data_IF_214457977445
#
_entry.id   IF_214457977445
#
_cell.length_a   1.000
_cell.length_b   1.000
_cell.length_c   1.000
_cell.angle_alpha   90.00
_cell.angle_beta   90.00
_cell.angle_gamma   90.00
#
_symmetry.space_group_name_H-M   'P 1'
#
loop_
_entity.id
_entity.type
_entity.pdbx_description
1 polymer ?
#
# COMPACT_ATOMS: atom_id res chain seq x y z
N UNK A 1 -6.52 16.72 -8.85
CA UNK A 1 -5.05 16.14 -8.29
C UNK A 1 -4.24 15.55 -9.54
N UNK A 2 -4.35 14.50 -10.62
CA UNK A 2 -3.24 14.62 -11.52
C UNK A 2 -2.81 15.93 -12.28
N UNK A 3 -3.56 16.22 -12.90
CA UNK A 3 -3.65 17.30 -13.40
C UNK A 3 -2.75 18.70 -12.78
N UNK A 4 -3.31 18.66 -11.59
CA UNK A 4 -2.04 20.06 -10.47
C UNK A 4 -0.58 19.28 -10.16
N UNK A 5 -0.58 17.89 -10.25
CA UNK A 5 0.51 17.44 -10.15
C UNK A 5 1.57 17.65 -11.66
N UNK A 6 0.52 17.42 -12.15
CA UNK A 6 1.55 17.40 -14.12
C UNK A 6 2.15 18.81 -14.26
N UNK A 7 0.88 19.77 -13.94
CA UNK A 7 1.38 21.17 -14.26
C UNK A 7 2.60 21.41 -13.46
N UNK A 8 2.68 21.10 -11.91
CA UNK A 8 3.90 21.06 -11.43
C UNK A 8 5.25 21.12 -11.94
N UNK A 9 4.95 19.30 -12.84
CA UNK A 9 5.73 18.70 -13.35
C UNK A 9 6.80 19.18 -14.38
N UNK A 10 5.80 20.06 -15.01
CA UNK A 10 5.67 20.69 -16.08
C UNK A 10 6.33 22.48 -16.11
N UNK A 11 6.08 22.89 -14.64
CA UNK A 11 7.07 23.96 -14.81
C UNK A 11 8.30 24.11 -14.88
N UNK A 12 8.89 25.67 -15.19
CA UNK A 12 9.56 25.34 -15.69
C UNK A 12 10.83 25.83 -14.70
N UNK A 13 9.90 26.09 -13.62
CA UNK A 13 10.70 26.80 -12.11
C UNK A 13 10.51 25.72 -11.18
N UNK A 14 10.43 24.50 -11.98
CA UNK A 14 10.68 23.48 -10.78
C UNK A 14 12.15 22.98 -10.14
N UNK A 15 12.01 23.27 -8.82
CA UNK A 15 12.96 22.98 -8.12
C UNK A 15 12.87 21.93 -6.94
N UNK A 16 14.11 20.93 -6.85
CA UNK A 16 14.02 19.84 -6.20
C UNK A 16 14.96 19.78 -4.51
N UNK A 17 14.91 19.27 -3.38
CA UNK A 17 15.06 18.93 -2.64
C UNK A 17 15.47 17.80 -1.98
N UNK A 18 16.61 17.29 -1.59
CA UNK A 18 16.29 15.92 -0.90
C UNK A 18 16.90 15.94 0.66
N UNK A 19 16.09 14.82 1.00
CA UNK A 19 16.40 15.14 2.54
C UNK A 19 16.84 13.42 2.70
N UNK A 20 17.07 12.58 3.74
CA UNK A 20 16.99 11.44 4.56
C UNK A 20 16.12 11.62 5.65
N UNK A 21 15.81 10.55 5.68
CA UNK A 21 15.24 9.93 7.35
C UNK A 21 16.00 8.93 7.71
N UNK A 22 16.06 9.44 8.63
CA UNK A 22 17.39 8.90 10.06
C UNK A 22 16.68 8.30 11.64
N UNK A 23 17.01 7.38 11.69
CA UNK A 23 16.67 6.46 12.84
C UNK A 23 17.36 6.76 13.83
N UNK A 24 17.05 7.75 15.04
CA UNK A 24 17.12 8.49 16.10
C UNK A 24 17.81 7.23 17.37
N UNK A 25 17.45 6.43 16.87
CA UNK A 25 17.26 5.18 17.95
C UNK A 25 16.51 4.98 19.27
N UNK A 26 15.48 5.98 19.27
CA UNK A 26 14.27 6.08 20.66
C UNK A 26 13.16 5.93 19.86
N UNK A 27 12.98 5.20 18.54
CA UNK A 27 11.74 5.34 17.61
C UNK A 27 11.24 6.85 17.39
N UNK A 28 12.09 7.82 17.41
CA UNK A 28 11.86 8.93 16.47
C UNK A 28 12.79 9.15 15.33
N UNK A 29 12.33 9.51 14.23
CA UNK A 29 12.84 9.77 13.30
C UNK A 29 13.88 11.42 13.03
N UNK A 30 14.69 11.80 12.45
CA UNK A 30 15.81 13.08 12.27
C UNK A 30 15.13 13.12 10.49
N UNK A 31 15.38 14.06 10.17
CA UNK A 31 14.74 14.91 8.87
C UNK A 31 16.20 15.43 8.92
N UNK A 32 17.06 14.96 7.67
CA UNK A 32 18.93 15.22 7.31
C UNK A 32 18.60 15.73 5.80
N UNK A 33 18.83 17.11 5.46
CA UNK A 33 18.81 17.48 3.71
C UNK A 33 19.53 16.87 3.40
N UNK A 34 20.10 16.61 2.75
CA UNK A 34 21.07 15.98 1.43
C UNK A 34 21.64 16.77 0.31
N UNK A 35 23.05 17.45 0.17
CA UNK A 35 23.13 17.96 -0.77
C UNK A 35 23.78 16.86 -1.78
N UNK A 36 22.92 17.03 -3.11
CA UNK A 36 23.26 16.14 -4.49
C UNK A 36 23.71 16.88 -5.07
N UNK A 37 25.15 16.32 -5.85
CA UNK A 37 25.67 16.68 -6.82
C UNK A 37 24.92 17.37 -8.39
N UNK A 38 25.23 18.23 -9.28
CA UNK A 38 24.04 18.57 -9.61
C UNK A 38 23.92 18.21 -10.78
N UNK A 39 24.27 17.45 -11.37
CA UNK A 39 24.15 16.33 -12.64
C UNK A 39 22.81 14.93 -12.14
N UNK A 40 23.50 14.64 -10.68
CA UNK A 40 22.84 13.42 -9.58
C UNK A 40 21.67 13.60 -9.45
N UNK A 41 21.76 15.71 -8.98
CA UNK A 41 19.95 16.24 -9.04
C UNK A 41 19.41 15.68 -9.89
N UNK A 42 19.65 16.43 -11.07
CA UNK A 42 18.83 16.54 -12.29
C UNK A 42 18.00 14.84 -12.93
N UNK A 43 19.35 13.97 -12.68
CA UNK A 43 18.95 12.83 -13.05
C UNK A 43 17.49 12.07 -12.14
N UNK A 44 18.27 12.65 -10.74
CA UNK A 44 17.10 12.18 -9.85
C UNK A 44 15.45 12.32 -9.94
N UNK A 45 15.53 14.00 -10.52
CA UNK A 45 14.77 14.90 -10.82
C UNK A 45 13.98 14.37 -12.15
N UNK A 46 14.48 14.21 -13.21
CA UNK A 46 14.07 13.17 -14.29
C UNK A 46 13.41 11.92 -13.92
N UNK A 47 14.08 11.30 -13.29
CA UNK A 47 13.02 9.70 -12.88
C UNK A 47 11.94 9.52 -12.18
N UNK A 48 11.76 10.79 -10.72
CA UNK A 48 11.41 10.54 -10.25
C UNK A 48 9.71 11.71 -10.99
N UNK A 49 9.96 12.56 -12.09
CA UNK A 49 8.96 12.90 -13.21
C UNK A 49 8.41 12.01 -13.77
N UNK A 50 9.31 11.21 -14.13
CA UNK A 50 9.29 9.80 -15.12
C UNK A 50 7.93 8.74 -14.02
N UNK A 51 8.34 8.57 -13.27
CA UNK A 51 7.50 7.75 -11.96
C UNK A 51 6.38 8.04 -11.46
N UNK A 52 6.03 9.32 -11.54
CA UNK A 52 4.79 10.44 -11.68
C UNK A 52 4.32 10.07 -12.41
N UNK A 53 4.69 10.57 -13.90
CA UNK A 53 4.07 10.67 -15.01
C UNK A 53 3.76 9.15 -15.25
N UNK A 54 4.33 7.81 -15.43
CA UNK A 54 3.81 6.74 -15.52
C UNK A 54 3.36 5.66 -14.74
N UNK A 55 3.11 6.05 -13.52
CA UNK A 55 2.44 5.14 -12.26
C UNK A 55 1.53 6.07 -11.75
N UNK A 56 1.66 7.57 -11.37
CA UNK A 56 0.30 8.25 -10.98
C UNK A 56 -0.71 9.23 -11.90
N UNK A 57 0.12 9.67 -13.02
CA UNK A 57 -0.72 10.47 -13.98
C UNK A 57 -1.36 9.52 -15.27
N UNK A 58 -0.51 9.03 -15.91
CA UNK A 58 -1.21 8.18 -17.26
C UNK A 58 -2.17 7.28 -16.88
N UNK A 59 -1.73 6.35 -15.87
CA UNK A 59 -2.53 5.24 -15.65
C UNK A 59 -4.54 5.60 -14.85
N UNK A 60 -4.53 6.92 -14.21
CA UNK A 60 -5.70 7.43 -13.77
C UNK A 60 -6.05 8.66 -14.55
N UNK A 61 -5.69 8.93 -15.68
CA UNK A 61 -6.17 9.99 -16.76
C UNK A 61 -7.80 10.14 -16.50
N UNK A 62 -8.45 10.89 -16.59
CA UNK A 62 -9.87 11.03 -16.57
C UNK A 62 -10.67 10.45 -15.13
N UNK A 63 -9.94 10.10 -13.65
CA UNK A 63 -10.25 9.55 -12.31
C UNK A 63 -10.18 11.12 -11.71
N UNK A 64 -11.81 10.81 -11.27
CA UNK A 64 -11.85 11.91 -10.45
C UNK A 64 -10.96 11.72 -9.03
N UNK A 65 -10.77 10.49 -8.50
CA UNK A 65 -10.56 10.24 -7.21
C UNK A 65 -9.41 8.38 -7.37
N UNK A 66 -8.94 8.62 -6.76
CA UNK A 66 -8.40 7.01 -6.36
C UNK A 66 -9.06 6.30 -4.83
N UNK A 67 -8.45 4.51 -5.37
CA UNK A 67 -9.71 3.95 -3.98
C UNK A 67 -9.04 4.40 -2.79
N UNK A 68 -9.72 4.19 -1.47
CA UNK A 68 -8.99 4.50 -0.73
C UNK A 68 -8.33 3.23 0.22
N UNK A 69 -7.13 3.38 0.92
CA UNK A 69 -5.99 2.11 1.08
C UNK A 69 -7.22 1.40 2.32
N UNK A 70 -8.09 1.76 3.11
CA UNK A 70 -8.92 0.72 3.78
C UNK A 70 -9.67 0.43 2.80
N UNK A 71 -9.98 0.58 1.91
CA UNK A 71 -10.84 -0.05 0.60
C UNK A 71 -10.16 -1.66 -0.04
N UNK A 72 -9.01 -1.40 0.35
CA UNK A 72 -8.38 -2.91 0.17
C UNK A 72 -8.63 -3.84 -1.22
N UNK A 73 -8.81 -3.62 -1.82
CA UNK A 73 -9.53 -4.20 -3.37
C UNK A 73 -8.22 -4.12 -4.44
N UNK A 74 -7.26 -4.88 -4.16
CA UNK A 74 -6.73 -5.77 -4.61
C UNK A 74 -6.63 -5.65 -6.49
N UNK A 75 -6.34 -4.49 -6.85
CA UNK A 75 -6.01 -4.09 -7.96
C UNK A 75 -5.22 -3.33 -8.97
N UNK A 76 -4.03 -4.18 -8.68
CA UNK A 76 -2.86 -3.88 -9.20
C UNK A 76 -1.88 -2.73 -8.91
N UNK A 77 -1.19 -2.17 -10.25
CA UNK A 77 -0.24 -0.76 -9.68
C UNK A 77 -1.52 0.23 -9.88
N UNK A 78 -1.85 0.12 -8.73
CA UNK A 78 -3.12 1.19 -8.52
C UNK A 78 -2.28 2.44 -7.61
N UNK A 79 -3.09 3.83 -7.63
CA UNK A 79 -2.89 5.15 -6.28
C UNK A 79 -3.51 4.83 -5.79
N UNK A 80 -3.47 4.63 -4.31
CA UNK A 80 -4.28 4.62 -3.39
C UNK A 80 -4.28 5.89 -2.83
N UNK A 81 -5.42 6.32 -1.88
CA UNK A 81 -5.34 7.19 -0.64
C UNK A 81 -5.13 6.36 0.29
N UNK A 82 -4.46 7.35 1.35
CA UNK A 82 -4.04 6.51 2.45
C UNK A 82 -5.15 7.17 3.33
N UNK A 83 -6.40 6.68 3.93
CA UNK A 83 -7.15 7.37 5.11
C UNK A 83 -6.65 6.65 6.40
N UNK A 84 -5.35 6.93 6.48
CA UNK A 84 -4.84 6.78 7.80
C UNK A 84 -5.84 7.39 9.23
N UNK A 85 -6.87 8.44 9.32
CA UNK A 85 -7.64 8.97 9.64
C UNK A 85 -8.85 7.61 10.31
N UNK A 86 -9.50 6.89 9.62
CA UNK A 86 -10.15 5.82 9.34
C UNK A 86 -9.52 4.67 9.84
N UNK A 87 -8.50 4.30 9.52
CA UNK A 87 -7.43 2.88 9.95
C UNK A 87 -7.22 3.23 11.33
N UNK A 88 -7.49 4.33 11.91
CA UNK A 88 -6.55 4.78 13.55
C UNK A 88 -4.75 4.67 13.63
N UNK A 89 -4.44 4.59 12.46
CA UNK A 89 -2.91 4.54 11.59
C UNK A 89 -2.12 5.26 11.27
N UNK A 90 -1.33 6.23 11.50
CA UNK A 90 -0.75 6.56 10.78
C UNK A 90 1.09 6.80 11.33
N UNK A 91 1.97 5.81 10.53
CA UNK A 91 3.37 5.89 10.55
C UNK A 91 4.20 7.22 10.85
N UNK A 92 5.07 6.85 11.95
CA UNK A 92 5.76 8.79 12.75
C UNK A 92 6.63 9.02 11.30
N UNK A 93 7.13 8.04 10.35
CA UNK A 93 7.59 8.38 9.65
C UNK A 93 6.94 9.29 8.32
N UNK A 94 5.40 9.22 8.22
CA UNK A 94 4.97 9.74 7.10
C UNK A 94 4.67 11.43 7.79
N UNK A 95 4.71 11.20 9.08
CA UNK A 95 4.89 12.87 9.68
C UNK A 95 5.95 13.23 9.34
N UNK A 96 6.85 12.84 9.24
CA UNK A 96 8.20 13.59 8.52
C UNK A 96 7.83 14.35 7.12
N UNK A 97 7.13 13.22 6.67
CA UNK A 97 7.07 14.25 5.30
C UNK A 97 6.13 15.21 5.20
N UNK A 98 5.16 15.32 5.62
CA UNK A 98 4.79 16.57 6.00
C UNK A 98 5.66 17.70 6.35
N UNK A 99 6.43 17.29 7.17
CA UNK A 99 7.33 18.52 7.81
C UNK A 99 8.22 19.32 6.86
N UNK A 100 8.83 18.70 6.23
CA UNK A 100 9.17 19.03 4.31
C UNK A 100 8.96 20.35 4.03
N UNK A 101 7.41 20.44 4.17
CA UNK A 101 6.50 21.40 3.39
C UNK A 101 6.75 22.41 4.32
N UNK A 102 7.22 22.01 5.33
CA UNK A 102 7.34 23.44 6.37
C UNK A 102 8.49 23.73 7.03
N UNK A 103 9.41 22.78 6.69
CA UNK A 103 10.48 23.11 6.83
C UNK A 103 11.88 23.10 5.62
N UNK A 104 10.99 23.46 4.63
CA UNK A 104 11.52 23.63 2.95
C UNK A 104 12.67 25.00 2.81
N UNK A 105 12.97 25.68 2.19
CA UNK A 105 14.26 26.80 1.58
C UNK A 105 14.75 27.67 2.76
N UNK A 106 13.57 28.22 3.82
CA UNK A 106 13.70 28.87 4.86
C UNK A 106 14.24 27.82 6.34
N UNK A 107 14.05 27.06 6.42
CA UNK A 107 14.14 26.03 7.40
C UNK A 107 15.51 25.61 7.64
N UNK A 108 16.10 26.36 9.44
CA UNK A 108 17.70 25.31 9.48
C UNK A 108 17.78 24.01 9.41
N UNK A 109 17.02 23.29 8.83
CA UNK A 109 17.08 21.76 8.42
C UNK A 109 18.88 21.15 8.53
N UNK A 110 18.77 20.21 9.56
CA UNK A 110 20.28 19.90 9.66
C UNK A 110 20.31 19.46 8.38
N UNK A 111 22.09 19.39 8.00
CA UNK A 111 22.16 18.78 6.78
C UNK A 111 23.07 17.09 7.40
N UNK A 112 22.67 16.50 5.92
CA UNK A 112 23.25 15.07 6.41
C UNK A 112 24.65 15.31 6.32
N UNK A 113 25.61 15.07 7.47
CA UNK A 113 27.19 14.94 7.06
C UNK A 113 27.27 13.08 7.22
N UNK A 114 28.28 12.99 6.03
CA UNK A 114 28.58 11.61 4.85
C UNK A 114 29.51 11.46 6.26
N UNK A 115 30.39 12.43 7.41
CA UNK A 115 31.98 11.84 7.67
C UNK A 115 31.32 11.21 9.31
N UNK A 116 30.26 11.42 9.91
CA UNK A 116 29.80 11.45 11.37
C UNK A 116 28.24 10.76 11.30
N UNK A 117 27.91 11.09 10.55
CA UNK A 117 26.32 9.87 10.25
C UNK A 117 26.63 8.92 9.22
N UNK A 118 26.23 7.76 10.01
CA UNK A 118 26.29 6.76 9.10
C UNK A 118 24.68 6.04 8.05
N UNK A 119 25.06 5.51 7.03
CA UNK A 119 23.93 5.41 5.87
C UNK A 119 23.23 4.54 6.47
N UNK A 120 23.29 3.49 7.58
CA UNK A 120 22.81 2.52 8.25
C UNK A 120 21.53 2.76 9.07
N UNK A 121 21.81 4.09 9.28
CA UNK A 121 20.60 4.62 10.10
C UNK A 121 19.56 5.35 9.12
N UNK A 122 19.96 5.30 7.73
CA UNK A 122 18.83 5.76 6.73
C UNK A 122 17.53 4.92 6.84
N UNK A 123 16.50 5.53 7.06
CA UNK A 123 15.33 4.32 6.60
C UNK A 123 14.59 4.69 5.40
N UNK A 124 14.40 6.26 4.88
CA UNK A 124 14.07 6.56 3.75
C UNK A 124 14.41 8.03 3.63
N UNK A 125 14.19 8.04 1.94
CA UNK A 125 14.48 8.66 1.24
C UNK A 125 13.17 10.12 1.01
N UNK A 126 13.48 11.43 0.88
CA UNK A 126 12.19 11.91 0.78
C UNK A 126 13.01 13.21 -0.36
N UNK A 127 11.96 13.63 -1.74
CA UNK A 127 12.52 13.94 -2.32
C UNK A 127 10.79 14.86 -2.18
N UNK A 128 11.65 16.52 -2.95
CA UNK A 128 10.77 17.54 -2.37
C UNK A 128 10.81 18.23 -4.02
N UNK A 129 9.64 17.90 -4.23
CA UNK A 129 9.63 19.15 -6.01
C UNK A 129 8.62 19.88 -5.89
N UNK A 130 8.93 21.10 -6.29
CA UNK A 130 8.62 22.52 -6.28
C UNK A 130 7.92 22.89 -7.52
N UNK A 131 7.14 23.63 -7.76
CA UNK A 131 6.75 24.43 -8.93
C UNK A 131 7.25 26.24 -9.08
N UNK A 132 8.03 26.76 -8.30
CA UNK A 132 8.32 28.14 -7.57
C UNK A 132 7.05 28.88 -7.50
N UNK A 133 6.08 28.37 -7.40
CA UNK A 133 4.97 28.98 -7.14
C UNK A 133 4.18 28.58 -5.54
N UNK A 134 4.70 27.68 -4.92
CA UNK A 134 4.52 26.83 -3.63
C UNK A 134 3.83 25.75 -3.75
N UNK A 135 3.48 25.44 -4.79
CA UNK A 135 3.10 24.00 -5.53
C UNK A 135 3.68 23.44 -5.52
N UNK A 136 3.74 21.87 -4.50
CA UNK A 136 4.52 20.71 -4.56
C UNK A 136 3.98 19.33 -4.08
N UNK A 137 4.88 18.61 -4.70
CA UNK A 137 5.00 16.84 -4.11
C UNK A 137 6.23 16.71 -3.60
N UNK A 138 5.74 15.80 -2.47
CA UNK A 138 6.74 15.19 -1.56
C UNK A 138 6.48 13.72 -2.11
N UNK A 139 7.75 12.80 -2.39
CA UNK A 139 7.90 11.68 -2.79
C UNK A 139 8.94 11.00 -1.61
N UNK A 140 8.01 9.83 -0.92
CA UNK A 140 8.98 9.22 -0.34
C UNK A 140 9.58 7.70 -0.66
N UNK A 141 10.57 7.23 -0.90
CA UNK A 141 11.25 5.90 -0.86
C UNK A 141 11.63 5.49 0.03
N UNK A 142 10.98 4.21 0.54
CA UNK A 142 11.73 3.15 1.53
C UNK A 142 13.06 2.91 1.00
N UNK A 143 13.79 3.21 2.39
CA UNK A 143 14.88 2.17 2.27
C UNK A 143 15.59 1.20 2.86
N UNK A 144 16.07 -0.20 2.38
CA UNK A 144 15.76 -1.64 2.84
C UNK A 144 17.77 -1.18 3.62
N UNK A 145 17.96 -1.67 4.94
CA UNK A 145 19.38 -1.53 5.02
C UNK A 145 20.38 -2.45 4.32
N UNK A 146 19.47 -3.58 2.98
CA UNK A 146 20.77 -4.61 2.25
C UNK A 146 21.11 -3.84 1.20
N UNK A 147 19.63 -2.78 0.70
CA UNK A 147 21.03 -2.11 -0.40
C UNK A 147 21.54 -1.01 -0.23
N UNK A 148 22.54 -1.18 1.36
CA UNK A 148 23.78 -0.55 1.56
C UNK A 148 24.89 -0.99 1.30
N UNK A 149 26.35 -0.76 0.66
CA UNK A 149 27.23 -1.43 0.32
C UNK A 149 27.95 -1.03 1.61
N UNK A 150 28.50 -1.58 2.60
CA UNK A 150 29.25 -1.23 3.85
C UNK A 150 30.87 -1.57 3.26
N UNK A 151 31.58 -0.36 3.28
CA UNK A 151 33.10 -0.48 3.71
C UNK A 151 33.78 -1.81 4.24
N UNK A 152 33.24 -2.64 5.37
CA UNK A 152 33.52 -3.89 5.57
C UNK A 152 33.49 -5.02 4.92
N UNK A 153 32.86 -5.14 3.55
CA UNK A 153 32.81 -6.39 2.55
C UNK A 153 33.53 -6.19 1.50
N UNK A 154 34.10 -7.22 1.17
CA UNK A 154 35.48 -6.75 -0.25
C UNK A 154 34.42 -6.94 -1.69
N UNK A 155 34.04 -5.34 -1.22
CA UNK A 155 33.43 -5.13 -2.34
C UNK A 155 34.30 -4.46 -3.84
N UNK A 156 33.89 -4.96 -4.73
CA UNK A 156 34.64 -4.49 -6.07
C UNK A 156 33.68 -3.58 -7.12
N UNK A 157 33.93 -2.51 -7.20
CA UNK A 157 33.21 -1.81 -8.87
C UNK A 157 34.08 -1.39 -9.84
N UNK A 158 33.58 -1.19 -10.92
CA UNK A 158 34.61 -1.42 -12.26
C UNK A 158 34.02 0.15 -12.32
N UNK A 159 35.18 1.36 -12.14
CA UNK A 159 34.76 2.73 -12.52
C UNK A 159 35.03 3.21 -13.96
N UNK A 160 35.94 2.27 -14.72
CA UNK A 160 36.46 2.42 -15.77
C UNK A 160 35.68 1.17 -16.91
N UNK A 161 35.20 0.52 -16.32
CA UNK A 161 34.63 -0.64 -17.10
C UNK A 161 35.71 -1.78 -17.78
N UNK A 162 36.45 -1.87 -16.49
CA UNK A 162 37.98 -2.66 -17.37
C UNK A 162 38.55 -3.50 -16.09
N UNK A 163 38.57 -3.03 -15.53
CA UNK A 163 39.36 -3.16 -13.95
C UNK A 163 38.52 -2.74 -12.70
N UNK A 164 38.40 -4.59 -11.38
CA UNK A 164 37.42 -3.76 -10.45
C UNK A 164 38.53 -3.56 -9.55
N UNK A 165 37.89 -2.50 -9.29
CA UNK A 165 38.74 -1.33 -7.84
C UNK A 165 37.62 -1.43 -6.67
N UNK A 166 38.42 -1.75 -5.64
CA UNK A 166 37.80 -2.27 -4.22
C UNK A 166 37.07 -1.02 -3.54
N UNK A 167 35.86 -0.87 -3.49
CA UNK A 167 34.82 -0.15 -2.57
C UNK A 167 34.89 0.01 -0.98
N UNK A 168 35.64 1.45 -1.05
CA UNK A 168 36.15 1.59 0.69
C UNK A 168 35.07 2.44 1.59
N UNK A 169 34.23 3.36 0.85
CA UNK A 169 33.16 3.70 1.24
C UNK A 169 31.77 3.52 1.14
N UNK A 170 30.68 3.83 2.41
CA UNK A 170 29.65 3.42 2.10
C UNK A 170 28.57 4.17 1.12
N UNK A 171 27.59 3.30 0.20
CA UNK A 171 26.95 3.88 -0.71
C UNK A 171 25.85 3.87 -0.56
N UNK A 172 24.72 4.24 -0.93
CA UNK A 172 23.28 3.97 -0.90
C UNK A 172 22.46 4.39 -2.09
N UNK A 173 21.76 3.35 -2.76
CA UNK A 173 21.42 3.60 -4.12
C UNK A 173 19.70 3.98 -4.13
N UNK A 174 19.96 5.03 -4.77
CA UNK A 174 18.63 5.87 -5.13
C UNK A 174 18.28 5.57 -5.98
N UNK A 175 16.87 5.60 -6.64
CA UNK A 175 16.08 5.24 -7.81
C UNK A 175 14.68 5.78 -7.37
N UNK A 176 14.48 5.76 -9.15
CA UNK A 176 13.03 6.52 -9.08
C UNK A 176 11.91 6.01 -8.56
N UNK A 177 12.22 4.99 -8.11
CA UNK A 177 10.77 4.25 -7.60
C UNK A 177 10.40 5.13 -6.02
N UNK A 178 8.80 5.45 -6.03
CA UNK A 178 8.16 6.15 -5.50
C UNK A 178 7.13 4.88 -4.45
N UNK A 179 7.29 4.83 -3.35
CA UNK A 179 6.22 3.99 -2.47
C UNK A 179 4.92 4.46 -1.88
N UNK A 180 5.25 5.89 -1.57
CA UNK A 180 3.98 6.48 -0.79
C UNK A 180 5.06 8.24 -1.78
N UNK A 181 3.54 9.04 -1.67
CA UNK A 181 3.92 10.58 -1.81
C UNK A 181 2.76 11.31 -1.01
N UNK A 182 2.80 12.72 -1.30
CA UNK A 182 1.99 14.07 0.04
C UNK A 182 2.23 14.77 -0.69
N UNK A 183 0.46 15.24 -0.99
CA UNK A 183 0.38 16.04 -2.53
C UNK A 183 -1.45 16.53 -1.57
N UNK A 184 -1.22 18.21 -1.92
CA UNK A 184 -2.38 18.78 -1.42
C UNK A 184 -2.90 18.55 0.43
N UNK A 185 -2.16 18.27 1.48
CA UNK A 185 -2.38 17.32 2.69
C UNK A 185 -2.93 16.45 2.51
N UNK A 186 -2.60 15.40 1.53
CA UNK A 186 -2.77 13.91 1.78
C UNK A 186 -2.05 13.39 1.44
N UNK A 187 -2.12 11.91 1.81
CA UNK A 187 -0.89 10.69 1.50
C UNK A 187 -1.45 10.01 1.07
N UNK A 188 -0.58 9.61 -0.24
CA UNK A 188 -1.09 8.11 -1.56
C UNK A 188 -0.03 7.65 -1.35
N UNK A 189 -0.17 6.26 -1.65
CA UNK A 189 0.37 4.85 -1.61
C UNK A 189 0.41 4.18 -3.16
N UNK A 190 1.68 3.93 -3.07
CA UNK A 190 2.26 3.52 -4.86
C UNK A 190 1.99 1.82 -4.60
N UNK A 191 3.40 1.56 -3.48
CA UNK A 191 3.46 0.11 -3.00
C UNK A 191 2.61 -0.24 -1.33
N UNK A 192 1.95 -0.80 -1.59
CA UNK A 192 0.62 -1.42 -0.79
C UNK A 192 1.88 -2.20 0.72
N UNK A 193 2.37 -2.98 -0.48
CA UNK A 193 3.59 -4.21 0.44
C UNK A 193 4.08 -3.65 1.32
N UNK A 194 4.69 -2.32 1.18
CA UNK A 194 5.83 -1.92 2.04
C UNK A 194 4.95 -1.09 2.81
N UNK A 195 3.98 -0.93 2.51
CA UNK A 195 2.66 -0.10 3.98
C UNK A 195 2.17 -0.93 5.01
N UNK A 196 2.19 -2.07 4.31
CA UNK A 196 1.97 -3.63 5.40
C UNK A 196 3.25 -3.60 5.98
N UNK A 197 4.05 -4.35 5.19
CA UNK A 197 5.36 -5.06 5.83
C UNK A 197 6.49 -4.14 7.18
N UNK A 198 6.57 -3.11 6.28
CA UNK A 198 7.64 -1.95 7.11
C UNK A 198 6.59 -1.17 7.75
N UNK A 199 5.49 -0.79 7.54
CA UNK A 199 5.13 0.31 8.62
C UNK A 199 3.39 0.12 9.39
N UNK A 200 3.34 -1.04 9.61
CA UNK A 200 2.70 -1.28 10.20
C UNK A 200 1.09 -1.62 9.95
N UNK A 201 1.04 -1.81 8.39
CA UNK A 201 -0.56 -1.83 8.58
C UNK A 201 -0.82 -3.37 8.25
N UNK A 202 0.05 -4.07 8.16
CA UNK A 202 -0.54 -5.81 8.36
C UNK A 202 -1.18 -6.04 9.71
N UNK A 203 -1.00 -5.17 11.04
CA UNK A 203 -1.45 -5.74 12.10
C UNK A 203 -2.60 -5.07 12.43
N UNK A 204 -2.75 -3.41 11.10
CA UNK A 204 -4.48 -3.01 11.77
C UNK A 204 -4.94 -3.98 10.87
N UNK A 205 -4.74 -4.37 9.48
CA UNK A 205 -5.36 -5.70 8.70
C UNK A 205 -6.03 -6.91 9.84
N UNK A 206 -4.79 -7.29 10.59
CA UNK A 206 -5.08 -8.59 11.27
C UNK A 206 -6.35 -8.08 12.53
N UNK A 207 -6.29 -7.00 12.98
CA UNK A 207 -7.01 -6.50 13.95
C UNK A 207 -8.24 -6.56 13.61
N UNK A 208 -8.32 -5.45 12.55
CA UNK A 208 -9.50 -5.82 11.89
C UNK A 208 -10.40 -6.68 11.20
N UNK A 209 -9.41 -7.53 10.70
CA UNK A 209 -9.94 -9.05 10.67
C UNK A 209 -10.49 -9.91 11.40
N UNK A 210 -9.92 -9.90 12.95
CA UNK A 210 -10.41 -10.15 14.02
C UNK A 210 -11.63 -9.80 14.60
N UNK A 211 -11.73 -8.67 13.96
CA UNK A 211 -13.00 -7.86 14.40
C UNK A 211 -14.28 -8.51 13.70
N UNK A 212 -13.75 -8.79 12.60
CA UNK A 212 -14.81 -8.89 11.49
C UNK A 212 -15.55 -10.24 11.53
N UNK A 213 -15.08 -11.22 12.20
CA UNK A 213 -15.40 -12.89 12.96
C UNK A 213 -16.15 -12.96 13.46
N UNK A 214 -16.55 -12.27 15.12
CA UNK A 214 -17.92 -12.02 15.16
C UNK A 214 -19.44 -11.81 14.51
N UNK A 215 -19.13 -10.90 13.44
CA UNK A 215 -20.07 -11.09 12.64
C UNK A 215 -20.74 -11.36 11.85
N UNK A 216 -19.50 -12.17 11.35
CA UNK A 216 -19.69 -13.11 10.46
C UNK A 216 -20.06 -14.83 11.02
N UNK A 217 -20.35 -14.69 12.25
CA UNK A 217 -20.66 -16.25 13.03
C UNK A 217 -22.00 -16.00 13.57
N UNK A 218 -22.52 -14.27 13.93
CA UNK A 218 -23.77 -14.03 14.03
C UNK A 218 -24.70 -14.26 12.61
N UNK A 219 -24.33 -14.53 11.33
CA UNK A 219 -25.07 -15.18 10.29
C UNK A 219 -25.42 -16.31 10.48
N UNK A 220 -24.89 -17.18 11.19
CA UNK A 220 -25.44 -18.18 11.77
C UNK A 220 -25.24 -19.26 10.26
N UNK A 221 -24.71 -19.12 9.14
CA UNK A 221 -24.38 -19.53 7.95
C UNK A 221 -23.61 -21.31 8.27
N UNK A 222 -22.72 -21.69 9.40
CA UNK A 222 -22.20 -22.75 9.25
C UNK A 222 -21.93 -23.32 10.55
N UNK A 223 -21.76 -24.61 10.34
CA UNK A 223 -21.93 -25.15 11.56
C UNK A 223 -20.84 -25.32 12.64
N UNK A 224 -20.62 -24.44 13.86
CA UNK A 224 -19.86 -24.45 14.59
C UNK A 224 -19.33 -25.34 15.59
N UNK A 225 -20.70 -26.72 15.65
CA UNK A 225 -20.23 -27.57 17.18
C UNK A 225 -19.22 -28.41 17.12
N UNK A 226 -18.45 -28.42 16.18
CA UNK A 226 -17.25 -29.21 16.06
C UNK A 226 -15.81 -28.79 16.26
N UNK A 227 -16.43 -27.43 16.25
CA UNK A 227 -15.10 -26.40 16.57
C UNK A 227 -15.05 -26.25 18.35
N UNK A 228 -13.50 -26.32 18.40
CA UNK A 228 -13.12 -26.07 19.90
C UNK A 228 -13.57 -24.34 20.28
N UNK A 229 -13.17 -23.88 19.54
CA UNK A 229 -12.82 -21.94 19.54
C UNK A 229 -13.67 -21.48 18.50
N UNK A 230 -14.50 -20.94 18.08
CA UNK A 230 -15.60 -20.87 17.03
C UNK A 230 -14.80 -19.33 15.97
N UNK A 231 -13.78 -18.55 16.67
CA UNK A 231 -13.22 -17.44 16.65
C UNK A 231 -12.02 -18.02 15.80
N UNK A 232 -11.69 -18.68 15.94
CA UNK A 232 -10.44 -19.44 15.24
C UNK A 232 -10.60 -20.58 13.77
N UNK A 233 -11.86 -19.78 13.29
CA UNK A 233 -12.66 -21.09 11.91
C UNK A 233 -11.66 -20.50 11.13
N UNK A 234 -10.74 -19.20 10.64
CA UNK A 234 -10.44 -18.55 9.76
C UNK A 234 -8.34 -18.90 10.10
N UNK A 235 -8.18 -19.15 11.33
CA UNK A 235 -6.89 -19.00 11.55
C UNK A 235 -5.83 -19.86 10.40
N UNK A 236 -5.93 -20.84 10.11
CA UNK A 236 -5.29 -21.94 8.88
C UNK A 236 -4.95 -20.39 7.56
N UNK A 237 -5.90 -19.05 7.33
CA UNK A 237 -5.97 -18.50 6.53
C UNK A 237 -4.86 -17.27 6.82
N UNK A 238 -4.59 -16.77 7.98
CA UNK A 238 -3.71 -15.74 8.40
C UNK A 238 -2.43 -15.12 7.81
N UNK A 239 -1.95 -16.21 7.21
CA UNK A 239 -0.85 -16.40 6.52
C UNK A 239 -0.82 -15.45 5.01
N UNK A 240 -2.32 -15.90 4.72
CA UNK A 240 -2.22 -15.46 3.66
C UNK A 240 -3.02 -13.50 3.01
N UNK A 241 -2.49 -12.95 3.01
CA UNK A 241 -2.65 -11.38 2.87
C UNK A 241 -3.68 -11.13 2.12
N UNK A 242 -3.87 -11.61 0.94
CA UNK A 242 -5.34 -11.27 0.75
C UNK A 242 -6.16 -11.71 0.82
N UNK A 243 -6.39 -12.88 1.54
CA UNK A 243 -7.54 -13.17 2.47
C UNK A 243 -7.35 -12.47 3.52
N UNK A 244 -6.75 -12.26 3.92
CA UNK A 244 -6.42 -11.39 5.51
C UNK A 244 -7.06 -9.60 5.04
N UNK A 245 -7.15 -9.20 4.09
CA UNK A 245 -7.35 -7.64 3.52
C UNK A 245 -8.97 -8.05 3.06
N UNK A 246 -9.64 -9.17 2.87
CA UNK A 246 -10.91 -9.07 1.98
C UNK A 246 -12.08 -9.42 3.29
N UNK A 247 -11.14 -10.49 4.57
CA UNK A 247 -11.61 -10.32 5.89
C UNK A 247 -12.19 -9.36 6.52
N UNK A 248 -10.73 -8.73 6.47
CA UNK A 248 -11.09 -7.10 7.15
C UNK A 248 -11.86 -6.10 6.14
N UNK A 249 -12.22 -6.28 5.36
CA UNK A 249 -13.17 -5.47 4.52
C UNK A 249 -14.66 -5.36 5.26
N UNK A 250 -14.84 -7.25 5.64
CA UNK A 250 -16.27 -7.46 6.12
C UNK A 250 -16.76 -6.64 7.01
N UNK A 251 -16.03 -5.64 8.22
CA UNK A 251 -16.56 -5.33 9.11
C UNK A 251 -17.30 -3.84 8.42
N UNK A 252 -16.77 -3.63 7.42
CA UNK A 252 -17.57 -2.23 6.89
C UNK A 252 -18.84 -2.96 6.07
N UNK A 253 -18.50 -4.07 5.76
CA UNK A 253 -20.43 -4.68 4.87
C UNK A 253 -21.11 -4.87 5.96
N UNK A 254 -22.43 -3.81 4.49
CA UNK A 254 -23.57 -3.61 4.96
C UNK A 254 -23.84 -4.88 5.32
N UNK A 255 -23.96 -5.77 3.92
CA UNK A 255 -24.60 -7.19 4.13
C UNK A 255 -24.14 -8.01 4.88
N UNK A 256 -23.11 -7.87 5.79
CA UNK A 256 -22.80 -8.59 7.24
C UNK A 256 -23.76 -8.05 8.29
N UNK A 257 -23.93 -6.80 8.39
CA UNK A 257 -24.01 -5.99 9.44
C UNK A 257 -26.02 -5.66 9.64
N UNK A 258 -26.27 -6.32 8.60
CA UNK A 258 -27.60 -6.40 8.19
C UNK A 258 -28.50 -7.35 8.82
N UNK A 259 -27.75 -8.65 9.60
CA UNK A 259 -27.39 -9.96 9.46
C UNK A 259 -28.98 -10.56 8.40
N UNK A 260 -28.96 -10.17 7.40
CA UNK A 260 -30.21 -10.71 6.24
C UNK A 260 -29.72 -12.03 5.58
N UNK A 261 -28.59 -12.18 5.51
CA UNK A 261 -27.97 -13.02 4.80
C UNK A 261 -28.29 -14.48 5.06
N UNK A 262 -29.47 -15.59 4.43
CA UNK A 262 -29.15 -16.96 4.97
C UNK A 262 -29.04 -17.94 3.71
N UNK A 263 -28.97 -19.04 4.31
CA UNK A 263 -28.37 -20.08 3.46
C UNK A 263 -28.94 -19.99 1.70
N UNK A 264 -30.35 -19.75 1.57
CA UNK A 264 -31.25 -19.51 0.72
C UNK A 264 -30.81 -19.15 -0.12
N UNK A 265 -30.57 -17.58 0.13
CA UNK A 265 -29.84 -17.01 -0.49
C UNK A 265 -28.61 -17.30 -0.98
N UNK A 266 -27.64 -17.63 -0.25
CA UNK A 266 -25.94 -18.36 -0.98
C UNK A 266 -26.39 -19.46 -2.17
N UNK A 267 -27.06 -20.22 -1.69
CA UNK A 267 -27.64 -21.33 -2.93
C UNK A 267 -28.47 -20.66 -4.17
N UNK A 268 -29.13 -19.72 -4.07
CA UNK A 268 -29.94 -18.91 -4.96
C UNK A 268 -28.38 -18.26 -6.09
N UNK A 269 -27.66 -17.64 -5.41
CA UNK A 269 -26.19 -16.94 -5.89
C UNK A 269 -25.00 -18.55 -6.37
N UNK A 270 -25.23 -19.39 -5.77
CA UNK A 270 -24.19 -20.58 -6.45
C UNK A 270 -24.65 -20.70 -7.54
N UNK A 271 -26.47 -20.95 -7.59
CA UNK A 271 -26.64 -21.44 -8.88
C UNK A 271 -26.66 -20.48 -10.41
N UNK A 272 -26.67 -19.27 -9.73
CA UNK A 272 -26.56 -18.31 -10.78
C UNK A 272 -24.90 -17.80 -11.03
N UNK A 273 -23.62 -18.19 -10.75
CA UNK A 273 -22.72 -18.38 -10.71
C UNK A 273 -21.86 -18.95 -10.63
N UNK A 274 -21.46 -20.17 -11.49
CA UNK A 274 -20.93 -21.51 -11.68
C UNK A 274 -19.32 -21.11 -10.56
N UNK A 275 -18.78 -20.02 -10.33
CA UNK A 275 -16.98 -19.88 -9.77
C UNK A 275 -17.45 -20.14 -8.13
N UNK A 276 -18.68 -19.83 -7.89
CA UNK A 276 -19.28 -20.14 -6.54
C UNK A 276 -19.33 -21.33 -6.48
N UNK A 277 -20.49 -21.76 -7.32
CA UNK A 277 -20.65 -23.31 -7.50
C UNK A 277 -19.76 -24.33 -7.10
N UNK A 278 -18.89 -23.68 -7.80
CA UNK A 278 -17.82 -24.71 -7.62
C UNK A 278 -16.88 -24.99 -6.47
N UNK A 279 -16.91 -24.19 -5.77
CA UNK A 279 -15.46 -23.92 -5.00
C UNK A 279 -16.23 -23.55 -3.16
N UNK A 280 -17.91 -23.16 -3.10
CA UNK A 280 -18.54 -23.51 -2.12
C UNK A 280 -19.15 -24.42 -2.22
N UNK A 281 -19.33 -25.12 -0.88
CA UNK A 281 -20.35 -26.66 -0.99
C UNK A 281 -21.15 -25.63 0.35
N UNK A 282 -22.68 -26.73 0.22
CA UNK A 282 -23.38 -26.24 1.35
C UNK A 282 -24.02 -28.47 1.63
N UNK A 283 -23.78 -28.25 2.83
CA UNK A 283 -24.24 -29.37 3.44
C UNK A 283 -24.70 -29.73 4.52
N UNK A 284 -26.04 -30.48 4.52
CA UNK A 284 -27.42 -30.20 5.72
C UNK A 284 -27.35 -28.81 5.86
N UNK A 285 -27.53 -28.13 5.18
CA UNK A 285 -27.99 -26.64 5.37
C UNK A 285 -26.98 -25.70 6.10
N UNK A 286 -25.53 -25.64 5.79
CA UNK A 286 -24.52 -24.87 6.65
C UNK A 286 -23.48 -25.00 5.25
N UNK A 287 -22.87 -24.27 5.39
CA UNK A 287 -21.50 -24.03 4.45
C UNK A 287 -20.85 -24.59 4.56
N UNK A 288 -19.90 -25.57 3.86
CA UNK A 288 -18.58 -26.30 4.22
C UNK A 288 -17.82 -25.17 4.66
N UNK A 289 -16.88 -25.10 5.65
CA UNK A 289 -15.52 -24.58 5.83
C UNK A 289 -14.28 -24.75 6.17
N UNK A 290 -14.45 -26.27 5.86
CA UNK A 290 -13.28 -27.21 5.85
C UNK A 290 -11.85 -27.25 4.82
N UNK A 291 -12.27 -26.61 3.83
CA UNK A 291 -11.19 -26.14 3.02
C UNK A 291 -10.97 -24.88 3.40
N UNK A 292 -9.35 -24.60 2.75
CA UNK A 292 -9.18 -23.17 2.28
C UNK A 292 -10.14 -22.02 1.23
N UNK A 293 -10.20 -22.89 0.12
CA UNK A 293 -10.80 -22.56 -0.68
C UNK A 293 -12.21 -22.28 -0.51
N UNK A 294 -13.02 -23.02 0.13
CA UNK A 294 -14.42 -22.37 0.44
C UNK A 294 -14.26 -21.40 1.44
N UNK A 295 -13.15 -21.19 2.61
CA UNK A 295 -13.06 -19.93 3.35
C UNK A 295 -12.79 -18.69 1.90
N UNK A 296 -11.76 -18.93 1.56
CA UNK A 296 -11.73 -17.78 0.68
C UNK A 296 -13.14 -17.20 -0.18
N UNK A 297 -13.37 -18.60 -1.30
CA UNK A 297 -14.82 -18.19 -1.94
C UNK A 297 -16.29 -17.29 -0.61
N UNK A 298 -16.22 -18.09 0.28
CA UNK A 298 -17.20 -17.07 1.20
C UNK A 298 -16.95 -16.05 1.44
N UNK A 299 -15.53 -15.73 1.71
CA UNK A 299 -15.49 -14.37 2.28
C UNK A 299 -15.41 -13.32 0.79
N UNK A 300 -15.50 -13.51 -0.26
CA UNK A 300 -15.31 -13.21 -1.31
C UNK A 300 -17.40 -12.96 -1.63
N UNK A 301 -17.59 -13.55 -1.24
CA UNK A 301 -19.35 -13.74 -1.62
C UNK A 301 -19.75 -12.54 -0.75
N UNK A 302 -19.84 -12.58 0.85
CA UNK A 302 -19.62 -11.19 1.74
C UNK A 302 -19.19 -9.90 1.05
N UNK A 303 -18.01 -10.52 0.57
CA UNK A 303 -17.91 -8.72 0.16
C UNK A 303 -18.75 -8.19 -1.29
N UNK A 304 -19.37 -8.44 -1.54
CA UNK A 304 -20.11 -8.16 -2.46
C UNK A 304 -19.79 -8.58 -4.11
N UNK A 305 -18.82 -9.48 -4.05
CA UNK A 305 -18.26 -10.29 -5.67
C UNK A 305 -19.13 -10.40 -6.39
N UNK A 306 -20.42 -11.45 -6.12
CA UNK A 306 -21.24 -11.87 -6.83
C UNK A 306 -22.30 -10.66 -7.39
N UNK A 307 -22.57 -9.73 -8.58
CA UNK A 307 -23.45 -8.84 -8.91
C UNK A 307 -24.25 -8.75 -9.78
N UNK A 308 -25.30 -8.07 -9.78
CA UNK A 308 -26.21 -8.11 -10.87
C UNK A 308 -25.89 -6.87 -11.79
N UNK A 309 -26.08 -6.67 -12.75
CA UNK A 309 -26.56 -5.62 -14.02
C UNK A 309 -27.25 -5.06 -13.47
N UNK A 310 -27.83 -3.75 -13.67
CA UNK A 310 -28.73 -3.00 -12.82
C UNK A 310 -30.36 -3.33 -13.89
N UNK A 311 -30.20 -3.42 -16.04
CA UNK A 311 -30.82 -3.10 -16.87
C UNK A 311 -31.13 -4.55 -16.88
N UNK A 312 -30.34 -5.68 -17.11
CA UNK A 312 -30.80 -7.07 -17.34
C UNK A 312 -31.16 -7.94 -16.49
N UNK A 313 -30.57 -7.63 -15.16
CA UNK A 313 -30.05 -8.57 -13.93
C UNK A 313 -29.23 -10.19 -14.60
N UNK A 314 -28.50 -9.81 -15.54
CA UNK A 314 -27.03 -10.61 -15.78
C UNK A 314 -26.01 -10.55 -14.55
N UNK A 315 -25.84 -11.85 -14.46
CA UNK A 315 -24.85 -12.13 -13.38
C UNK A 315 -23.45 -11.54 -13.92
N UNK A 316 -22.62 -11.08 -12.78
CA UNK A 316 -21.26 -10.59 -13.41
C UNK A 316 -20.51 -10.71 -11.69
N UNK A 317 -19.21 -10.41 -12.01
CA UNK A 317 -17.86 -10.40 -10.95
C UNK A 317 -17.36 -9.13 -10.85
N UNK A 318 -17.67 -8.58 -9.65
CA UNK A 318 -17.23 -6.82 -9.18
C UNK A 318 -16.32 -6.97 -9.27
N UNK A 319 -14.93 -8.16 -8.86
CA UNK A 319 -13.76 -7.89 -8.87
C UNK A 319 -12.81 -7.55 -9.89
N UNK A 320 -12.97 -8.44 -11.04
CA UNK A 320 -12.88 -9.40 -12.15
C UNK A 320 -13.60 -8.56 -13.29
N UNK A 321 -12.21 -8.27 -14.25
CA UNK A 321 -12.96 -8.05 -15.73
C UNK A 321 -12.84 -9.59 -16.37
N UNK A 322 -12.50 -10.72 -15.75
CA UNK A 322 -13.46 -11.98 -16.34
C UNK A 322 -14.99 -11.97 -16.21
N UNK A 323 -15.31 -12.54 -17.45
CA UNK A 323 -16.69 -13.36 -17.49
C UNK A 323 -17.03 -13.73 -16.39
N UNK A 324 -18.24 -13.63 -15.78
CA UNK A 324 -18.70 -14.73 -15.10
C UNK A 324 -19.35 -16.24 -15.47
N UNK A 325 -18.75 -16.66 -16.17
CA UNK A 325 -18.85 -17.68 -17.49
C UNK A 325 -18.10 -19.02 -17.30
#
# INVERSE_FOLDING_TARGET
>A
MFTQIDSILQSQNLSSEAFFLVDSGSGGFDLRRVTLEPAAEASLTTSFKKTLEDKVIKPNSGASSVPLVSTLVDRGNKVFEYDHQTLNHLPVEFTKISDVLNQGVLSNTPKFDFSTQKLSDVKGFIYHLCDGAGNSIVVYQHKYQVTMHRKTKASYFSLNGRTLDKIDYDSIDINGNIDFFYFNSTYYCIDIKVLERNYGLEQVINNMASQAIPSILNLNLFDCSNIQNPQDIFKDMYHDRSFMRRLSQIRSSTLVSNGSITIQMVDAVRQKFPVFQRNLNVTNGFIDMTTKEHKRYFIRLLNNEASFAALNQEPFLAVDKDSAA
#
